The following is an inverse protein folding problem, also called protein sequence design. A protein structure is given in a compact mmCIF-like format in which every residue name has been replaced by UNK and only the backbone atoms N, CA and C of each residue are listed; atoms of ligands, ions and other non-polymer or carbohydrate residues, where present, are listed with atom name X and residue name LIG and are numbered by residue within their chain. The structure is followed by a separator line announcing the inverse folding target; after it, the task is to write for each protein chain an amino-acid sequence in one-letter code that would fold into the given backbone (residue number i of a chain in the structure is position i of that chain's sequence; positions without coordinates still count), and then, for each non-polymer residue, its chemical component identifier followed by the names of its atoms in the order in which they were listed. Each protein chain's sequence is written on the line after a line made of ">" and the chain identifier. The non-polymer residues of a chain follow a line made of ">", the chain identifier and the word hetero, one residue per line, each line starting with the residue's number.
data_IF_623556555929
#
_entry.id   IF_623556555929
#
_cell.length_a   1.000
_cell.length_b   1.000
_cell.length_c   1.000
_cell.angle_alpha   90.00
_cell.angle_beta   90.00
_cell.angle_gamma   90.00
#
_symmetry.space_group_name_H-M   'P 1'
#
loop_
_entity.id
_entity.type
_entity.pdbx_description
1 polymer ?
#
# COMPACT_ATOMS: atom_id res chain seq x y z
N UNK A 1 -16.90 -12.26 4.16
CA UNK A 1 -16.36 -11.53 3.01
C UNK A 1 -15.41 -12.34 2.67
N UNK A 2 -14.63 -12.59 1.57
CA UNK A 2 -13.68 -13.30 0.96
C UNK A 2 -12.62 -13.13 1.40
N UNK A 3 -12.07 -12.21 2.21
CA UNK A 3 -11.57 -12.03 3.06
C UNK A 3 -10.95 -12.92 4.31
N UNK A 4 -12.11 -12.90 4.70
CA UNK A 4 -12.45 -14.05 5.97
C UNK A 4 -12.02 -15.37 5.51
N UNK A 5 -12.15 -15.83 4.62
CA UNK A 5 -11.49 -17.00 4.46
C UNK A 5 -10.57 -17.47 4.27
N UNK A 6 -9.19 -16.71 4.14
CA UNK A 6 -7.93 -16.49 4.07
C UNK A 6 -7.27 -16.64 5.87
N UNK A 7 -6.13 -17.79 5.49
CA UNK A 7 -6.01 -18.32 6.57
C UNK A 7 -5.62 -16.98 7.44
N UNK A 8 -5.42 -17.26 9.39
CA UNK A 8 -5.60 -16.04 9.79
C UNK A 8 -3.84 -15.51 9.98
N UNK A 9 -2.95 -16.74 10.31
CA UNK A 9 -1.91 -16.11 9.94
C UNK A 9 -1.48 -15.54 8.61
N UNK A 10 -1.62 -15.53 7.86
CA UNK A 10 -1.52 -14.81 6.33
C UNK A 10 -2.39 -13.73 6.84
N UNK A 11 -3.17 -13.26 7.24
CA UNK A 11 -3.77 -11.97 7.07
C UNK A 11 -3.78 -11.41 8.13
N UNK A 12 -2.95 -11.56 9.20
CA UNK A 12 -2.51 -10.67 10.30
C UNK A 12 -2.22 -9.27 10.37
N UNK A 13 -1.15 -9.08 9.12
CA UNK A 13 -0.99 -7.35 8.70
C UNK A 13 -2.37 -6.62 8.21
N UNK A 14 -2.93 -7.44 7.31
CA UNK A 14 -4.66 -6.95 7.05
C UNK A 14 -5.68 -6.46 8.36
N UNK A 15 -5.51 -7.42 8.66
CA UNK A 15 -6.63 -7.80 10.25
C UNK A 15 -6.04 -6.30 11.11
N UNK A 16 -4.65 -6.10 11.19
CA UNK A 16 -4.06 -4.80 11.86
C UNK A 16 -4.57 -3.98 11.38
N UNK A 17 -4.10 -3.52 9.53
CA UNK A 17 -4.21 -2.37 9.02
C UNK A 17 -6.41 -2.38 9.03
N UNK A 18 -7.17 -3.38 9.62
CA UNK A 18 -8.68 -2.77 9.57
C UNK A 18 -8.14 -2.06 10.80
N UNK A 19 -7.63 -2.44 11.68
CA UNK A 19 -7.84 -1.83 12.89
C UNK A 19 -7.29 -0.39 13.22
N UNK A 20 -6.27 -0.27 12.47
CA UNK A 20 -5.27 1.02 12.78
C UNK A 20 -5.59 1.74 11.51
N UNK A 21 -6.36 1.26 10.73
CA UNK A 21 -6.34 2.34 9.53
C UNK A 21 -7.34 1.77 8.53
N UNK A 22 -8.19 2.13 9.46
CA UNK A 22 -10.06 1.23 8.90
C UNK A 22 -10.24 2.23 7.62
N UNK A 23 -10.51 3.85 7.58
CA UNK A 23 -10.87 4.34 6.52
C UNK A 23 -9.99 4.44 4.95
N UNK A 24 -8.97 3.99 5.41
CA UNK A 24 -7.96 3.68 4.09
C UNK A 24 -8.61 2.53 3.44
N UNK A 25 -8.06 1.67 4.47
CA UNK A 25 -8.69 0.15 3.88
C UNK A 25 -10.17 -0.74 3.85
N UNK A 26 -11.08 0.84 4.03
CA UNK A 26 -12.62 1.00 3.53
C UNK A 26 -12.94 1.69 2.68
N UNK A 27 -11.61 2.29 2.06
CA UNK A 27 -11.75 3.20 0.95
C UNK A 27 -12.59 2.82 -0.15
N UNK A 28 -13.46 3.10 -0.62
CA UNK A 28 -14.03 2.91 -2.03
C UNK A 28 -12.38 2.57 -3.42
N UNK A 29 -11.93 3.83 -3.18
CA UNK A 29 -10.53 3.73 -4.25
C UNK A 29 -8.99 2.93 -3.76
N UNK A 30 -9.12 2.38 -2.70
CA UNK A 30 -8.38 1.59 -2.26
C UNK A 30 -8.69 -0.03 -2.69
N UNK A 31 -10.35 -0.01 -2.54
CA UNK A 31 -10.56 -1.49 -2.85
C UNK A 31 -10.88 -1.97 -4.27
N UNK A 32 -11.17 -0.91 -5.16
CA UNK A 32 -11.27 -0.55 -6.33
C UNK A 32 -9.64 -0.70 -6.75
N UNK A 33 -8.75 -0.47 -6.36
CA UNK A 33 -7.72 -0.62 -7.23
C UNK A 33 -7.00 -2.21 -7.05
N UNK A 34 -7.05 -2.58 -6.27
CA UNK A 34 -7.29 -4.23 -6.26
C UNK A 34 -8.28 -4.90 -7.12
N UNK A 35 -9.49 -5.01 -6.94
CA UNK A 35 -10.15 -5.39 -7.92
C UNK A 35 -10.01 -5.40 -9.30
N UNK A 36 -9.52 -3.98 -9.80
CA UNK A 36 -9.27 -3.54 -10.83
C UNK A 36 -7.95 -4.54 -11.54
N UNK A 37 -6.53 -4.28 -10.69
CA UNK A 37 -5.62 -5.33 -11.11
C UNK A 37 -5.90 -6.78 -11.02
N UNK A 38 -6.91 -7.15 -10.72
CA UNK A 38 -7.06 -8.82 -10.90
C UNK A 38 -8.66 -8.62 -11.24
N UNK A 39 -8.76 -7.89 -12.80
CA UNK A 39 -10.22 -7.78 -13.17
C UNK A 39 -11.36 -8.68 -12.76
N UNK A 40 -11.53 -7.71 -11.63
CA UNK A 40 -12.72 -7.69 -10.62
C UNK A 40 -12.84 -9.87 -9.77
N UNK A 41 -11.98 -10.26 -10.24
CA UNK A 41 -11.65 -11.63 -9.54
C UNK A 41 -11.64 -11.34 -7.73
N UNK A 42 -12.70 -11.28 -6.87
CA UNK A 42 -12.63 -11.13 -5.79
C UNK A 42 -11.81 -11.77 -4.75
N UNK A 43 -11.56 -13.16 -5.36
CA UNK A 43 -10.44 -14.31 -4.69
C UNK A 43 -9.08 -13.35 -4.73
N UNK A 44 -8.58 -13.61 -6.05
CA UNK A 44 -7.34 -12.70 -6.05
C UNK A 44 -6.78 -11.91 -5.74
N UNK A 45 -8.29 -10.85 -6.15
CA UNK A 45 -7.65 -9.34 -4.96
C UNK A 45 -7.94 -9.75 -3.75
N UNK A 46 -8.64 -10.48 -2.87
CA UNK A 46 -8.52 -10.91 -1.49
C UNK A 46 -6.82 -10.95 -0.97
N UNK A 47 -6.69 -11.92 -1.64
CA UNK A 47 -4.79 -12.47 -1.74
C UNK A 47 -4.32 -11.25 -1.80
N UNK A 48 -4.11 -10.57 -3.02
CA UNK A 48 -3.12 -9.36 -3.47
C UNK A 48 -3.46 -8.69 -1.80
N UNK A 49 -4.49 -8.20 -1.47
CA UNK A 49 -4.47 -6.88 -0.76
C UNK A 49 -4.01 -7.52 0.76
N UNK A 50 -4.01 -8.65 1.32
CA UNK A 50 -3.11 -9.66 1.92
C UNK A 50 -2.05 -9.75 1.60
N UNK A 51 -1.03 -9.67 0.75
CA UNK A 51 0.21 -9.26 -0.03
C UNK A 51 0.84 -7.92 0.04
N UNK A 52 -0.27 -7.08 -0.19
CA UNK A 52 0.07 -6.37 -0.58
C UNK A 52 0.48 -4.97 1.46
N UNK A 53 -0.29 -5.77 1.90
CA UNK A 53 0.42 -5.19 3.43
C UNK A 53 1.56 -6.40 4.43
N UNK A 54 1.48 -7.25 3.92
CA UNK A 54 2.72 -8.01 4.48
C UNK A 54 3.95 -7.63 3.97
N UNK A 55 4.08 -7.36 2.35
CA UNK A 55 4.94 -6.61 1.94
C UNK A 55 5.11 -5.53 2.22
N UNK A 56 4.10 -4.42 2.42
CA UNK A 56 4.54 -2.66 3.38
C UNK A 56 4.71 -2.75 4.64
N UNK A 57 4.21 -3.72 5.53
CA UNK A 57 4.94 -4.48 6.76
C UNK A 57 6.45 -4.64 6.91
N UNK A 58 6.75 -6.06 5.58
CA UNK A 58 8.36 -6.19 5.70
C UNK A 58 9.28 -4.87 5.03
N UNK A 59 8.25 -3.60 3.99
CA UNK A 59 9.12 -2.87 3.75
C UNK A 59 9.53 -1.73 5.00
N UNK A 60 8.47 -1.47 5.73
CA UNK A 60 8.61 -0.03 6.51
C UNK A 60 8.67 -0.34 7.66
N UNK A 61 8.66 -1.56 7.93
CA UNK A 61 8.50 -2.46 9.27
C UNK A 61 7.16 -2.14 10.23
N UNK A 62 6.55 -2.53 11.52
CA UNK A 62 5.57 -3.24 11.91
C UNK A 62 5.35 -1.88 12.64
N UNK A 63 5.33 -0.36 12.54
CA UNK A 63 5.37 0.38 13.19
C UNK A 63 5.01 1.68 12.23
N UNK A 64 5.74 1.55 11.08
CA UNK A 64 5.71 3.04 10.01
C UNK A 64 4.61 2.17 8.99
N UNK A 65 4.47 1.05 8.78
CA UNK A 65 3.58 0.68 7.62
C UNK A 65 2.11 1.03 7.54
N UNK A 66 1.18 1.32 9.14
CA UNK A 66 -0.30 1.47 9.13
C UNK A 66 -0.12 2.96 9.42
N UNK A 67 0.77 3.97 8.96
CA UNK A 67 0.36 5.37 8.59
C UNK A 67 0.05 5.71 7.88
N UNK A 68 -1.09 6.33 7.99
CA UNK A 68 -2.07 7.43 6.66
C UNK A 68 -0.55 7.98 5.78
N UNK A 69 0.03 8.44 5.96
CA UNK A 69 1.45 9.04 5.24
C UNK A 69 2.66 8.67 6.07
N UNK A 70 3.11 8.22 4.70
CA UNK A 70 4.80 7.89 4.59
C UNK A 70 5.62 9.20 4.23
N UNK A 71 6.44 9.69 5.23
CA UNK A 71 6.88 10.74 4.62
C UNK A 71 8.50 10.70 4.70
N UNK A 72 9.43 11.75 3.94
CA UNK A 72 10.78 11.23 4.24
C UNK A 72 11.32 11.42 5.01
N UNK A 73 10.99 11.72 6.23
CA UNK A 73 11.10 11.70 7.72
C UNK A 73 11.47 9.86 7.82
N UNK A 74 10.44 9.42 7.52
CA UNK A 74 10.51 8.22 7.84
C UNK A 74 11.61 7.41 6.84
N UNK A 75 12.37 7.70 6.40
CA UNK A 75 13.98 7.20 5.59
C UNK A 75 14.97 7.49 6.35
N UNK A 76 15.76 6.33 6.22
CA UNK A 76 17.11 6.43 6.42
C UNK A 76 18.07 7.09 6.56
N UNK A 77 18.85 7.87 6.48
CA UNK A 77 20.24 9.01 5.56
C UNK A 77 20.47 7.53 4.59
N UNK A 78 20.45 6.62 4.34
CA UNK A 78 20.99 5.90 3.51
C UNK A 78 19.96 5.76 3.00
N UNK A 79 19.10 5.47 2.67
CA UNK A 79 17.47 5.29 1.97
C UNK A 79 17.49 6.55 1.26
N UNK A 80 17.64 7.68 2.23
CA UNK A 80 17.52 9.17 1.24
C UNK A 80 18.67 9.39 0.27
N UNK A 81 19.72 8.85 0.82
CA UNK A 81 21.27 9.08 -0.02
C UNK A 81 21.15 8.36 -1.63
N UNK A 82 20.20 6.95 -1.21
CA UNK A 82 19.86 6.26 -2.36
C UNK A 82 18.74 7.19 -3.63
N UNK A 83 17.57 7.05 -2.71
CA UNK A 83 16.79 8.03 -3.34
C UNK A 83 17.45 9.05 -4.47
N UNK A 84 18.36 9.95 -3.59
CA UNK A 84 19.19 11.13 -4.17
C UNK A 84 19.98 10.82 -5.37
N UNK A 85 21.13 9.53 -5.20
CA UNK A 85 21.79 8.91 -6.45
C UNK A 85 20.94 8.25 -7.26
N UNK A 86 19.77 7.51 -7.43
CA UNK A 86 18.75 7.39 -8.22
C UNK A 86 17.89 8.00 -9.06
N UNK A 87 18.29 8.47 -9.94
CA UNK A 87 17.08 9.10 -10.87
C UNK A 87 15.65 9.22 -10.56
N UNK A 88 15.40 10.01 -9.24
CA UNK A 88 14.29 10.45 -9.18
C UNK A 88 14.09 11.98 -9.82
N UNK A 89 13.17 12.16 -10.76
CA UNK A 89 12.59 13.26 -11.60
C UNK A 89 11.09 13.67 -10.66
N UNK A 90 11.58 14.90 -9.79
CA UNK A 90 10.32 15.73 -9.30
C UNK A 90 9.58 15.76 -10.62
N UNK A 91 7.95 15.13 -11.19
CA UNK A 91 7.64 15.23 -11.73
C UNK A 91 7.14 16.63 -12.07
N UNK A 92 7.69 18.11 -12.89
CA UNK A 92 7.24 18.81 -12.88
C UNK A 92 6.10 19.22 -13.62
N UNK A 93 5.25 18.19 -14.62
CA UNK A 93 4.72 18.59 -15.14
C UNK A 93 3.26 17.51 -15.28
N UNK A 94 2.21 17.91 -14.88
CA UNK A 94 0.88 17.50 -15.32
C UNK A 94 0.89 16.96 -16.38
N UNK A 95 -0.27 15.39 -17.25
CA UNK A 95 -1.16 16.07 -18.11
C UNK A 95 -1.87 16.36 -18.46
N UNK A 96 -3.13 16.04 -19.64
CA UNK A 96 -3.93 17.30 -19.66
C UNK A 96 -4.94 16.47 -18.43
N UNK A 97 -4.67 15.44 -18.07
CA UNK A 97 -5.52 14.45 -16.72
C UNK A 97 -5.16 14.97 -15.51
N UNK A 98 -4.38 15.88 -15.27
CA UNK A 98 -4.22 16.11 -13.62
C UNK A 98 -2.61 14.92 -12.93
N UNK A 99 -2.59 14.26 -14.36
CA UNK A 99 -1.27 13.08 -13.45
C UNK A 99 -0.11 13.89 -13.73
N UNK A 100 0.69 13.69 -12.88
CA UNK A 100 2.24 13.44 -12.76
C UNK A 100 2.92 13.09 -13.98
N UNK A 101 3.93 13.22 -14.27
CA UNK A 101 4.50 12.57 -16.01
C UNK A 101 5.80 13.11 -15.44
#
# INVERSE_FOLDING_TARGET
>A
HRLDAIDDAKKEAYSRARRECLEYVSSRSFQLMFLRADCFDASKAADRIVNFWQQKVHLFGPEKAFREDLVVDDLEEAEITMLRRGVMFPFPRKDKGGRLL
#
